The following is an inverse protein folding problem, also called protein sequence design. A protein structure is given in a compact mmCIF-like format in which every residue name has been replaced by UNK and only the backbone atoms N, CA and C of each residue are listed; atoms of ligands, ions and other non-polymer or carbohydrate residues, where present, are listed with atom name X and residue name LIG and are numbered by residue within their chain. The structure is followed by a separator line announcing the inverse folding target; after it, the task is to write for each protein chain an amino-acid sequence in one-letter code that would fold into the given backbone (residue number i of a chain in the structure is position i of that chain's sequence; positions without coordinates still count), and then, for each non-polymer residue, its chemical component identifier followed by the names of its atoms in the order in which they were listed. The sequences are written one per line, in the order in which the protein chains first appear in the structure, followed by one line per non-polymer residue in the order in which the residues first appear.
data_IF_018105328657
#
_entry.id   IF_018105328657
#
_cell.length_a   1.000
_cell.length_b   1.000
_cell.length_c   1.000
_cell.angle_alpha   90.00
_cell.angle_beta   90.00
_cell.angle_gamma   90.00
#
_symmetry.space_group_name_H-M   'P 1'
#
loop_
_entity.id
_entity.type
_entity.pdbx_description
1 polymer ?
#
# COMPACT_ATOMS: atom_id res chain seq x y z
N UNK A 1 30.33 -9.91 1.25
CA UNK A 1 29.70 -7.89 0.13
C UNK A 1 30.36 -7.28 -0.52
N UNK A 2 29.62 -6.83 -1.19
CA UNK A 2 30.15 -6.29 -2.76
C UNK A 2 30.81 -5.35 -2.93
N UNK A 3 31.49 -5.21 -1.36
CA UNK A 3 32.40 -4.27 -1.49
C UNK A 3 32.04 -2.87 -1.51
N UNK A 4 30.60 -2.27 -1.52
CA UNK A 4 30.36 -1.12 -0.79
C UNK A 4 30.53 -0.27 0.58
N UNK A 5 30.88 0.91 0.69
CA UNK A 5 30.67 1.06 2.02
C UNK A 5 29.00 1.61 2.56
N UNK A 6 28.72 1.57 3.49
CA UNK A 6 27.73 1.62 4.11
C UNK A 6 26.65 2.73 3.53
N UNK A 7 27.46 3.87 3.43
CA UNK A 7 26.66 5.19 2.44
C UNK A 7 26.26 4.66 1.42
N UNK A 8 26.72 4.00 0.39
CA UNK A 8 26.89 3.81 -1.11
C UNK A 8 25.19 2.38 -1.13
N UNK A 9 25.73 1.46 -0.68
CA UNK A 9 25.01 0.59 -0.23
C UNK A 9 23.07 1.03 0.27
N UNK A 10 23.39 1.79 1.29
CA UNK A 10 22.14 2.15 1.49
C UNK A 10 21.29 2.89 0.48
N UNK A 11 22.07 3.98 -0.19
CA UNK A 11 21.99 5.35 -1.34
C UNK A 11 20.94 3.90 -2.39
N UNK A 12 21.98 2.68 -2.50
CA UNK A 12 21.58 2.07 -3.76
C UNK A 12 20.17 1.19 -3.41
N UNK A 13 20.11 0.77 -1.84
CA UNK A 13 18.89 -0.12 -1.60
C UNK A 13 17.41 1.09 -1.59
N UNK A 14 17.19 2.53 -1.16
CA UNK A 14 17.22 3.84 -1.40
C UNK A 14 16.46 3.68 -3.21
N UNK A 15 17.02 3.70 -4.06
CA UNK A 15 17.15 3.55 -5.26
C UNK A 15 16.49 2.39 -5.72
N UNK A 16 16.91 1.52 -5.70
CA UNK A 16 15.54 0.46 -5.89
C UNK A 16 14.49 0.05 -5.13
N UNK A 17 14.35 0.56 -3.82
CA UNK A 17 12.83 0.90 -3.59
C UNK A 17 12.03 1.48 -4.14
N UNK A 18 12.66 2.90 -4.61
CA UNK A 18 12.04 3.54 -5.53
C UNK A 18 11.63 2.97 -6.89
N UNK A 19 12.94 2.83 -7.33
CA UNK A 19 12.73 1.85 -9.03
C UNK A 19 11.51 0.41 -8.74
N UNK A 20 11.52 0.18 -7.52
CA UNK A 20 10.44 -1.02 -7.25
C UNK A 20 8.99 -0.03 -7.74
N UNK A 21 8.80 1.06 -6.33
CA UNK A 21 7.76 1.64 -6.41
C UNK A 21 7.60 2.01 -7.57
N UNK A 22 8.16 2.61 -8.07
CA UNK A 22 7.70 3.57 -9.67
C UNK A 22 7.14 1.97 -10.44
N UNK A 23 7.73 1.12 -10.80
CA UNK A 23 7.12 0.25 -11.71
C UNK A 23 6.35 -0.49 -11.12
N UNK A 24 6.16 -1.31 -10.17
CA UNK A 24 4.98 -1.57 -9.50
C UNK A 24 3.41 -0.47 -9.82
N UNK A 25 3.47 0.66 -9.66
CA UNK A 25 2.48 1.71 -9.45
C UNK A 25 2.62 1.93 -11.35
N UNK A 26 3.70 1.94 -11.86
CA UNK A 26 2.90 2.12 -13.35
C UNK A 26 2.22 0.74 -13.97
N UNK A 27 2.43 -0.01 -13.74
CA UNK A 27 2.21 -1.78 -13.78
C UNK A 27 0.48 -1.51 -13.43
N UNK A 28 0.49 -1.61 -12.05
CA UNK A 28 -0.86 -1.27 -11.99
C UNK A 28 -2.08 0.11 -12.24
N UNK A 29 -1.18 1.04 -12.88
CA UNK A 29 -1.90 2.03 -13.36
C UNK A 29 -2.56 1.78 -14.76
N UNK A 30 -1.88 1.18 -15.41
CA UNK A 30 -1.88 0.63 -17.13
C UNK A 30 -3.14 -0.22 -17.11
N UNK A 31 -2.90 -1.40 -15.93
CA UNK A 31 -4.21 -2.18 -15.23
C UNK A 31 -5.38 -1.45 -14.92
N UNK A 32 -5.45 -0.44 -14.36
CA UNK A 32 -6.75 -0.05 -13.51
C UNK A 32 -7.07 1.20 -14.65
N UNK A 33 -6.54 2.22 -15.26
CA UNK A 33 -6.43 3.53 -16.09
C UNK A 33 -7.23 2.16 -17.56
N UNK A 34 -6.22 1.98 -17.85
CA UNK A 34 -6.04 1.52 -19.19
C UNK A 34 -4.97 2.37 -20.18
N UNK A 35 -4.63 3.28 -19.80
CA UNK A 35 -3.74 4.41 -20.30
C UNK A 35 -2.35 4.56 -19.73
N UNK A 36 -1.62 4.13 -20.65
CA UNK A 36 0.04 4.79 -20.60
C UNK A 36 0.42 6.05 -19.96
N UNK A 37 -0.56 7.01 -20.36
CA UNK A 37 -0.16 8.36 -19.47
C UNK A 37 -0.58 9.02 -18.17
N UNK A 38 -2.00 8.02 -17.74
CA UNK A 38 -2.82 7.56 -17.01
C UNK A 38 -1.23 7.02 -15.53
N UNK A 39 -0.71 5.74 -16.58
CA UNK A 39 -0.20 5.03 -15.47
C UNK A 39 1.43 5.53 -15.35
N UNK A 40 1.70 6.55 -16.38
CA UNK A 40 3.29 7.56 -15.86
C UNK A 40 2.89 8.03 -14.90
N UNK A 41 1.82 9.17 -14.92
CA UNK A 41 1.25 10.15 -13.72
C UNK A 41 0.81 9.44 -12.32
N UNK A 42 0.36 8.23 -12.42
CA UNK A 42 0.05 7.37 -11.17
C UNK A 42 1.50 7.45 -10.54
N UNK A 43 2.47 6.48 -11.48
CA UNK A 43 4.16 6.44 -11.22
C UNK A 43 4.30 7.38 -10.46
N UNK A 44 4.53 8.42 -11.51
CA UNK A 44 4.99 9.93 -10.90
C UNK A 44 4.72 10.60 -9.77
N UNK A 45 3.09 10.74 -9.39
CA UNK A 45 2.61 11.00 -8.36
C UNK A 45 3.07 10.17 -7.01
N UNK A 46 3.09 8.88 -7.55
CA UNK A 46 3.64 8.10 -5.97
C UNK A 46 4.67 8.22 -5.59
N UNK A 47 5.71 8.08 -7.13
CA UNK A 47 7.02 8.22 -6.62
C UNK A 47 7.53 9.57 -5.89
N UNK A 48 6.93 10.68 -6.02
CA UNK A 48 7.41 12.40 -5.89
C UNK A 48 6.26 12.48 -5.21
N UNK A 49 5.16 11.91 -4.13
CA UNK A 49 4.98 12.13 -3.08
C UNK A 49 5.95 12.62 -1.85
N UNK A 50 5.99 13.81 -1.34
CA UNK A 50 6.39 14.28 -0.47
C UNK A 50 7.14 13.77 0.63
N UNK A 51 6.11 12.77 1.44
CA UNK A 51 6.50 11.55 2.23
C UNK A 51 7.60 10.31 2.04
N UNK A 52 7.74 10.30 0.77
CA UNK A 52 8.73 9.77 0.12
C UNK A 52 9.70 10.07 0.19
N UNK A 53 9.96 11.05 -0.05
CA UNK A 53 11.41 12.26 0.02
C UNK A 53 11.39 12.81 1.02
N UNK A 54 10.64 12.45 2.09
CA UNK A 54 10.75 12.76 3.75
C UNK A 54 11.62 11.46 3.83
N UNK A 55 10.85 10.42 4.19
CA UNK A 55 11.87 9.12 4.32
C UNK A 55 13.16 8.74 3.67
N UNK A 56 13.55 9.86 2.77
CA UNK A 56 14.75 9.58 2.35
C UNK A 56 16.17 10.52 2.81
N UNK A 57 15.32 12.34 2.91
CA UNK A 57 16.63 13.29 2.96
C UNK A 57 15.73 13.82 4.22
N UNK A 58 14.76 13.81 4.81
CA UNK A 58 14.67 14.15 6.17
C UNK A 58 14.98 13.23 7.41
N UNK A 59 13.96 11.92 7.36
CA UNK A 59 14.16 10.88 7.93
C UNK A 59 15.13 9.76 7.58
N UNK A 60 16.60 9.82 7.08
CA UNK A 60 16.94 9.07 6.47
C UNK A 60 17.62 7.75 6.90
N UNK A 61 16.84 7.68 8.45
CA UNK A 61 16.85 6.39 8.92
C UNK A 61 15.66 5.86 8.64
N UNK A 62 14.41 6.09 8.15
CA UNK A 62 13.11 5.15 7.51
C UNK A 62 13.10 4.55 7.01
N UNK A 63 14.28 3.57 6.51
CA UNK A 63 14.87 2.57 4.93
C UNK A 63 13.61 1.35 5.45
N UNK A 64 13.35 1.10 6.53
CA UNK A 64 12.22 -0.26 6.68
C UNK A 64 10.70 0.35 6.20
N UNK A 65 10.22 1.68 6.39
CA UNK A 65 9.30 2.14 6.11
C UNK A 65 9.33 2.36 4.75
N UNK A 66 10.46 2.90 4.15
CA UNK A 66 10.63 3.28 2.52
C UNK A 66 10.34 1.85 1.46
N UNK A 67 11.18 0.85 2.49
CA UNK A 67 11.03 -0.19 1.77
C UNK A 67 9.11 -1.07 1.93
N UNK A 68 8.32 -1.04 2.58
CA UNK A 68 7.04 -0.51 2.64
C UNK A 68 6.14 -0.49 2.23
N UNK A 69 6.31 0.95 1.62
CA UNK A 69 5.80 1.89 0.70
C UNK A 69 6.27 1.35 -1.04
N UNK A 70 7.77 0.64 -1.20
CA UNK A 70 8.02 -0.19 -2.19
C UNK A 70 6.74 -1.24 -2.65
N UNK A 71 6.83 -1.80 -1.99
CA UNK A 71 6.02 -3.43 -1.44
C UNK A 71 4.56 -2.63 -1.83
N UNK A 72 4.25 -1.78 -1.37
CA UNK A 72 2.29 -1.70 -1.22
C UNK A 72 1.74 -1.83 -3.07
N UNK A 73 2.25 -1.07 -3.88
CA UNK A 73 1.72 -1.34 -5.39
C UNK A 73 2.21 -2.96 -5.62
N UNK A 74 3.22 -3.51 -5.72
CA UNK A 74 3.69 -4.96 -5.85
C UNK A 74 2.38 -5.79 -4.86
N UNK A 75 1.90 -5.79 -4.00
CA UNK A 75 0.97 -6.61 -3.13
C UNK A 75 0.02 -6.18 -4.65
N UNK A 76 -0.91 -5.16 -4.57
CA UNK A 76 -1.94 -4.22 -5.38
C UNK A 76 -2.08 -4.88 -6.39
N UNK A 77 -0.65 -4.79 -7.16
CA UNK A 77 -0.47 -5.95 -8.87
C UNK A 77 -1.02 -7.41 -8.30
N UNK A 78 0.05 -8.13 -7.83
CA UNK A 78 -0.52 -9.03 -7.50
C UNK A 78 -1.95 -9.07 -7.42
N UNK A 79 -2.57 -9.24 -6.75
CA UNK A 79 -3.90 -9.23 -6.37
C UNK A 79 -4.61 -9.10 -7.57
N UNK A 80 -4.78 -7.32 -8.40
CA UNK A 80 -4.94 -7.73 -9.59
C UNK A 80 -4.66 -8.93 -10.91
N UNK A 81 -3.91 -9.19 -10.76
CA UNK A 81 -3.52 -10.62 -11.22
C UNK A 81 -4.55 -11.77 -11.06
N UNK A 82 -4.70 -12.03 -10.09
CA UNK A 82 -5.18 -13.16 -9.90
C UNK A 82 -6.91 -13.05 -10.06
N UNK A 83 -7.53 -11.94 -9.85
CA UNK A 83 -9.34 -11.57 -10.21
C UNK A 83 -8.94 -12.23 -12.05
N UNK A 84 -8.05 -11.96 -12.85
CA UNK A 84 -8.42 -12.27 -14.26
C UNK A 84 -8.05 -13.38 -14.54
N UNK A 85 -6.90 -14.39 -13.40
CA UNK A 85 -6.68 -15.65 -13.56
C UNK A 85 -7.98 -16.66 -13.43
N UNK A 86 -8.98 -15.97 -12.99
CA UNK A 86 -10.12 -17.22 -12.19
C UNK A 86 -10.60 -17.33 -13.08
N UNK A 87 -11.11 -15.76 -14.62
CA UNK A 87 -12.17 -16.05 -15.61
C UNK A 87 -11.36 -16.56 -16.57
N UNK A 88 -9.95 -16.73 -17.23
CA UNK A 88 -9.41 -17.85 -17.99
C UNK A 88 -9.57 -19.46 -18.01
N UNK A 89 -9.42 -19.58 -16.56
CA UNK A 89 -9.72 -20.86 -15.61
C UNK A 89 -11.25 -21.35 -16.23
N UNK A 90 -12.23 -20.29 -15.72
CA UNK A 90 -14.11 -20.96 -15.99
C UNK A 90 -14.31 -21.13 -17.35
N UNK A 91 -13.61 -20.01 -18.26
CA UNK A 91 -14.29 -20.25 -19.59
C UNK A 91 -14.14 -21.22 -20.63
N UNK A 92 -13.10 -22.04 -19.91
CA UNK A 92 -11.97 -22.81 -20.67
C UNK A 92 -11.83 -24.48 -19.68
N UNK A 93 -12.50 -23.95 -18.50
CA UNK A 93 -13.41 -25.21 -17.75
C UNK A 93 -14.60 -25.96 -18.32
N UNK A 94 -15.22 -25.26 -19.10
CA UNK A 94 -16.25 -25.57 -19.83
C UNK A 94 -15.78 -26.09 -21.31
N UNK A 95 -14.91 -25.84 -22.21
CA UNK A 95 -14.55 -25.52 -23.42
C UNK A 95 -13.00 -27.11 -23.62
N UNK A 96 -12.28 -27.16 -22.14
CA UNK A 96 -11.23 -27.86 -22.30
C UNK A 96 -11.24 -29.19 -21.37
N UNK A 97 -12.36 -30.07 -21.55
CA UNK A 97 -12.17 -31.25 -21.34
C UNK A 97 -10.94 -32.20 -22.21
N UNK A 98 -10.34 -31.72 -23.27
CA UNK A 98 -9.20 -31.91 -24.26
C UNK A 98 -8.03 -31.46 -24.27
N UNK A 99 -7.01 -31.94 -23.49
CA UNK A 99 -5.53 -31.13 -23.52
C UNK A 99 -5.34 -29.60 -23.49
N UNK A 100 -4.88 -29.52 -22.10
CA UNK A 100 -4.05 -28.22 -21.50
C UNK A 100 -3.92 -27.75 -20.52
N UNK A 101 -3.85 -28.53 -19.50
CA UNK A 101 -4.24 -27.90 -18.16
C UNK A 101 -3.10 -27.71 -17.03
N UNK A 102 -1.85 -27.82 -17.99
CA UNK A 102 -0.12 -27.32 -17.12
C UNK A 102 -0.60 -25.51 -16.37
N UNK A 103 -0.26 -24.85 -18.11
CA UNK A 103 0.55 -23.70 -17.92
C UNK A 103 -0.79 -22.87 -17.15
N UNK A 104 -2.13 -23.13 -16.96
CA UNK A 104 -2.72 -22.15 -16.42
C UNK A 104 -2.65 -22.31 -15.20
N UNK A 105 -2.23 -23.46 -14.87
CA UNK A 105 -2.48 -23.73 -13.44
C UNK A 105 -0.98 -23.26 -12.78
N UNK A 106 -0.65 -22.92 -13.49
CA UNK A 106 0.70 -22.49 -13.19
C UNK A 106 1.06 -21.04 -13.06
N UNK A 107 -0.21 -20.23 -13.92
CA UNK A 107 -0.16 -18.60 -14.24
C UNK A 107 -0.28 -18.26 -12.51
N UNK A 108 -1.62 -19.11 -12.31
CA UNK A 108 -2.41 -18.64 -11.02
C UNK A 108 -1.48 -18.96 -9.51
N UNK A 109 -0.78 -20.15 -9.79
CA UNK A 109 0.16 -20.44 -8.80
C UNK A 109 1.16 -19.49 -8.81
N UNK A 110 2.06 -18.99 -9.66
CA UNK A 110 2.89 -17.94 -9.33
C UNK A 110 2.29 -16.79 -9.04
N UNK A 111 1.03 -16.52 -9.57
CA UNK A 111 0.25 -14.67 -9.26
C UNK A 111 -0.17 -14.80 -7.46
N UNK A 112 -0.34 -16.26 -6.92
CA UNK A 112 -0.63 -16.54 -5.65
C UNK A 112 1.20 -16.16 -4.94
N UNK A 113 1.84 -16.94 -5.48
CA UNK A 113 3.30 -17.17 -4.97
C UNK A 113 3.87 -15.51 -4.73
N UNK A 114 3.53 -14.45 -5.74
CA UNK A 114 4.31 -13.03 -6.06
C UNK A 114 3.24 -12.50 -4.59
N UNK A 115 2.01 -12.75 -4.99
CA UNK A 115 1.44 -11.97 -3.88
C UNK A 115 2.19 -12.76 -2.15
N UNK A 116 2.29 -13.55 -1.73
CA UNK A 116 2.89 -13.99 -0.61
C UNK A 116 4.17 -13.79 -0.39
N UNK A 117 4.95 -13.49 -1.58
CA UNK A 117 6.18 -12.77 -1.53
C UNK A 117 6.57 -11.40 -1.43
N UNK A 118 5.62 -10.80 -2.35
CA UNK A 118 5.22 -9.06 -1.72
C UNK A 118 4.81 -8.57 -0.63
N UNK A 119 3.63 -9.57 -0.44
CA UNK A 119 3.23 -9.56 1.14
C UNK A 119 4.04 -9.89 2.62
N UNK A 120 4.58 -11.01 2.36
CA UNK A 120 6.35 -11.14 3.24
C UNK A 120 7.19 -10.13 2.98
N UNK A 121 7.60 -9.84 1.82
CA UNK A 121 8.05 -8.52 1.55
C UNK A 121 7.69 -6.99 2.75
N UNK A 122 6.82 -6.70 2.13
CA UNK A 122 5.82 -5.84 2.86
C UNK A 122 6.20 -6.25 4.59
N UNK A 123 5.47 -7.23 5.14
CA UNK A 123 5.47 -7.56 6.62
C UNK A 123 6.98 -7.78 7.29
N UNK A 124 8.16 -8.16 6.70
CA UNK A 124 9.31 -8.35 6.54
C UNK A 124 10.10 -6.89 6.81
N UNK A 125 9.50 -5.79 5.73
CA UNK A 125 10.06 -4.31 5.97
C UNK A 125 9.39 -3.41 7.05
N UNK A 126 8.59 -3.73 7.23
CA UNK A 126 7.97 -2.80 8.37
C UNK A 126 6.75 -3.13 8.88
N UNK A 127 6.18 -3.77 9.79
CA UNK A 127 4.79 -4.54 10.17
C UNK A 127 4.03 -4.06 10.45
N UNK A 128 4.14 -2.11 11.11
CA UNK A 128 3.14 -1.52 11.37
C UNK A 128 2.99 -1.00 10.04
N UNK A 129 3.45 -0.70 8.43
CA UNK A 129 3.17 -0.39 7.13
C UNK A 129 1.87 -1.64 6.83
N UNK A 130 2.53 -2.62 7.39
CA UNK A 130 2.16 -3.95 6.84
C UNK A 130 0.69 -3.81 7.61
N UNK A 131 0.61 -3.45 8.54
CA UNK A 131 -0.91 -3.21 9.71
C UNK A 131 -1.73 -1.91 8.70
N UNK A 132 -1.58 -1.14 8.79
CA UNK A 132 -2.21 0.28 8.30
C UNK A 132 -2.71 0.14 7.04
N UNK A 133 -1.33 -1.15 6.23
CA UNK A 133 -2.06 -1.65 4.78
C UNK A 133 -3.15 -2.08 4.43
N UNK A 134 -3.23 -3.42 5.13
CA UNK A 134 -3.61 -4.10 4.95
C UNK A 134 -5.57 -4.11 5.06
N UNK A 135 -6.29 -3.26 5.26
CA UNK A 135 -7.04 -2.64 5.40
C UNK A 135 -7.67 -2.34 4.07
N UNK A 136 -6.52 -1.63 2.98
CA UNK A 136 -6.63 -1.02 1.82
C UNK A 136 -6.75 -2.13 1.20
N UNK A 137 -5.59 -2.90 1.23
CA UNK A 137 -4.97 -4.28 0.23
C UNK A 137 -6.76 -5.24 0.24
N UNK A 138 -7.11 -5.56 1.49
CA UNK A 138 -8.67 -5.36 1.48
C UNK A 138 -10.04 -5.21 0.88
N UNK A 139 -10.02 -3.99 0.94
CA UNK A 139 -11.02 -3.38 -0.09
C UNK A 139 -10.55 -3.56 -1.64
N UNK A 140 -8.94 -3.26 -1.71
CA UNK A 140 -8.99 -3.66 -3.23
C UNK A 140 -9.21 -5.01 -3.60
N UNK A 141 -8.47 -5.88 -3.19
CA UNK A 141 -9.26 -7.75 -3.03
C UNK A 141 -10.39 -8.10 -3.22
N UNK A 142 -11.48 -6.93 -2.32
CA UNK A 142 -13.06 -7.36 -2.25
C UNK A 142 -13.46 -6.94 -3.87
N UNK A 143 -12.65 -5.84 -4.32
CA UNK A 143 -13.21 -5.29 -5.89
C UNK A 143 -12.70 -6.51 -6.49
N UNK A 144 -11.46 -7.03 -6.83
CA UNK A 144 -11.06 -7.44 -7.53
C UNK A 144 -12.00 -9.21 -7.64
N UNK A 145 -12.52 -9.73 -6.33
CA UNK A 145 -13.38 -10.71 -6.42
C UNK A 145 -14.88 -10.18 -6.92
N UNK A 146 -15.16 -9.40 -6.27
CA UNK A 146 -16.51 -9.07 -7.25
C UNK A 146 -16.30 -8.48 -8.51
N UNK A 147 -15.80 -8.06 -9.37
CA UNK A 147 -15.56 -7.99 -10.43
C UNK A 147 -15.16 -9.60 -11.27
N UNK A 148 -14.94 -10.56 -10.54
CA UNK A 148 -14.35 -11.96 -11.06
C UNK A 148 -15.52 -12.81 -10.85
N UNK A 149 -15.49 -13.12 -11.98
CA UNK A 149 -16.62 -14.64 -12.04
C UNK A 149 -16.69 -15.61 -11.37
N UNK A 150 -15.38 -15.90 -11.03
CA UNK A 150 -14.95 -17.03 -9.68
C UNK A 150 -15.01 -16.65 -8.55
N UNK A 151 -15.81 -15.75 -7.65
CA UNK A 151 -15.39 -15.14 -6.73
C UNK A 151 -14.97 -15.97 -6.04
N UNK A 152 -15.38 -17.46 -5.31
CA UNK A 152 -14.97 -18.34 -4.48
C UNK A 152 -13.01 -18.55 -4.31
N UNK A 153 -13.11 -18.81 -5.84
CA UNK A 153 -11.86 -19.47 -6.10
C UNK A 153 -10.67 -18.11 -5.96
N UNK A 154 -11.09 -17.27 -6.45
CA UNK A 154 -10.41 -15.56 -6.47
C UNK A 154 -10.32 -15.20 -4.96
N UNK A 155 -10.95 -15.65 -4.23
CA UNK A 155 -10.91 -15.38 -2.64
C UNK A 155 -9.90 -16.28 -2.00
N UNK A 156 -9.99 -17.31 -2.21
CA UNK A 156 -9.34 -18.63 -2.06
C UNK A 156 -7.72 -18.27 -2.30
N UNK A 157 -7.60 -17.79 -3.31
CA UNK A 157 -6.17 -17.45 -4.11
C UNK A 157 -5.37 -16.53 -3.00
N UNK A 158 -6.58 -15.33 -3.03
CA UNK A 158 -6.13 -13.90 -2.06
C UNK A 158 -5.66 -14.38 -0.46
N UNK A 159 -6.59 -15.21 -0.31
CA UNK A 159 -6.24 -15.75 1.43
C UNK A 159 -5.12 -16.61 1.03
N UNK A 160 -5.46 -17.00 0.62
CA UNK A 160 -4.25 -18.23 0.02
C UNK A 160 -2.65 -17.53 0.45
N UNK A 161 -2.61 -16.30 -0.69
CA UNK A 161 -1.87 -15.76 -0.77
C UNK A 161 -1.30 -14.93 0.07
N UNK A 162 -2.03 -13.99 0.79
CA UNK A 162 -1.50 -13.45 2.20
C UNK A 162 -1.44 -14.16 3.04
N UNK A 163 -1.83 -15.45 3.34
CA UNK A 163 -1.73 -16.08 4.75
C UNK A 163 -0.32 -17.19 4.43
N UNK A 164 -0.16 -17.48 2.93
CA UNK A 164 1.25 -17.90 2.75
C UNK A 164 2.69 -16.59 3.00
N UNK A 165 2.07 -15.43 2.79
CA UNK A 165 3.03 -14.59 3.00
C UNK A 165 3.35 -14.25 4.64
N UNK A 166 1.89 -14.24 5.47
CA UNK A 166 2.29 -14.71 6.88
C UNK A 166 3.14 -15.36 7.60
N UNK A 167 2.69 -16.57 6.98
CA UNK A 167 3.28 -17.80 6.99
C UNK A 167 5.37 -17.66 6.98
N UNK A 168 5.70 -17.09 5.59
CA UNK A 168 7.14 -16.97 5.04
C UNK A 168 7.39 -15.86 6.12
N UNK A 169 7.05 -14.91 6.52
CA UNK A 169 7.42 -13.97 7.86
C UNK A 169 7.39 -14.29 9.02
N UNK A 170 6.46 -15.38 9.30
CA UNK A 170 6.21 -15.54 10.79
C UNK A 170 7.25 -16.09 11.45
N UNK A 171 8.81 -16.06 11.17
CA UNK A 171 9.42 -16.38 12.20
C UNK A 171 9.93 -14.91 12.80
N UNK A 172 9.95 -13.62 11.97
CA UNK A 172 9.84 -12.52 12.20
C UNK A 172 9.00 -12.01 13.28
N UNK A 173 7.91 -12.12 12.89
CA UNK A 173 6.54 -11.36 13.89
C UNK A 173 5.72 -11.72 14.83
N UNK A 174 5.58 -13.76 14.69
CA UNK A 174 5.73 -14.35 15.84
C UNK A 174 6.11 -14.08 17.20
N UNK A 175 7.52 -14.08 16.77
CA UNK A 175 8.24 -14.16 18.41
C UNK A 175 7.86 -12.87 18.70
N UNK A 176 7.96 -11.87 18.45
CA UNK A 176 7.65 -10.59 18.65
C UNK A 176 6.06 -10.37 19.05
N UNK A 177 5.28 -10.66 18.87
CA UNK A 177 4.21 -10.56 19.49
C UNK A 177 4.22 -11.59 21.05
N UNK A 178 4.45 -12.91 20.44
CA UNK A 178 3.86 -14.14 21.59
C UNK A 178 5.11 -13.30 23.23
N UNK A 179 6.32 -12.80 23.01
CA UNK A 179 7.43 -12.22 24.02
C UNK A 179 7.07 -10.91 24.19
N UNK A 180 5.50 -10.05 23.74
CA UNK A 180 5.16 -8.22 23.68
C UNK A 180 5.44 -8.08 25.48
N UNK A 181 5.14 -9.21 25.88
CA UNK A 181 4.75 -8.87 27.43
C UNK A 181 5.76 -8.62 28.50
N UNK A 182 7.38 -9.18 27.99
CA UNK A 182 8.41 -9.16 28.76
C UNK A 182 8.98 -8.20 28.13
N UNK A 183 9.12 -7.38 27.25
CA UNK A 183 9.20 -6.24 26.48
C UNK A 183 8.84 -4.40 27.11
N UNK A 184 9.52 -4.50 27.70
CA UNK A 184 9.22 -2.56 27.71
C UNK A 184 8.91 -1.81 26.52
N UNK A 185 7.32 -1.90 26.37
CA UNK A 185 7.03 -0.59 25.18
C UNK A 185 6.46 0.34 25.66
N UNK A 186 6.23 0.28 26.97
CA UNK A 186 6.05 1.76 27.83
C UNK A 186 6.48 2.99 26.96
N UNK A 187 8.04 2.84 27.00
CA UNK A 187 8.56 4.22 26.40
C UNK A 187 8.27 4.70 24.80
N UNK A 188 7.76 3.79 24.05
CA UNK A 188 8.12 3.62 23.23
C UNK A 188 6.65 4.29 22.42
N UNK A 189 5.32 3.89 23.05
CA UNK A 189 3.89 4.62 23.07
C UNK A 189 3.16 5.75 23.63
N UNK A 190 3.86 6.14 24.92
CA UNK A 190 3.45 7.13 25.66
C UNK A 190 4.36 9.09 25.36
N UNK A 191 3.76 9.38 26.09
CA UNK A 191 3.69 10.61 25.90
C UNK A 191 4.00 11.48 24.53
N UNK A 192 4.74 11.74 23.93
CA UNK A 192 4.90 12.10 22.77
C UNK A 192 4.44 10.98 21.92
N UNK A 193 4.39 9.84 22.10
CA UNK A 193 4.75 9.45 20.54
C UNK A 193 3.28 8.59 20.75
N UNK A 194 2.52 9.38 21.51
CA UNK A 194 0.92 8.66 21.75
C UNK A 194 0.33 9.26 20.65
N UNK A 195 -0.34 8.49 19.97
CA UNK A 195 -1.08 8.77 18.76
C UNK A 195 -2.01 10.21 17.95
N UNK A 196 -2.42 10.12 19.60
CA UNK A 196 -3.98 11.36 20.04
C UNK A 196 -3.06 12.91 20.30
N UNK A 197 -1.96 12.98 20.14
CA UNK A 197 -0.84 14.11 19.62
C UNK A 197 -0.49 14.36 18.56
N UNK A 198 -0.90 13.51 17.39
CA UNK A 198 -0.31 13.11 16.16
C UNK A 198 -1.57 13.46 15.08
N UNK A 199 -2.80 13.53 15.91
CA UNK A 199 -3.50 13.66 14.95
C UNK A 199 -3.69 15.48 14.28
N UNK A 200 -4.53 14.94 12.90
CA UNK A 200 -4.53 16.59 12.03
C UNK A 200 -5.95 17.31 11.89
N UNK A 201 -6.21 18.35 12.00
CA UNK A 201 -7.31 18.74 11.71
C UNK A 201 -7.49 19.25 9.67
N UNK A 202 -8.49 18.90 9.06
CA UNK A 202 -8.45 18.73 7.52
C UNK A 202 -7.83 20.10 6.89
N UNK A 203 -7.50 21.57 8.26
CA UNK A 203 -7.32 23.08 7.61
C UNK A 203 -5.67 22.62 7.39
N UNK A 204 -4.93 21.46 7.99
CA UNK A 204 -3.54 21.54 8.52
C UNK A 204 -2.88 20.70 7.87
N UNK A 205 -3.85 19.80 6.42
CA UNK A 205 -3.49 18.42 6.22
C UNK A 205 -2.76 19.33 4.62
N UNK A 206 -2.55 20.43 4.22
CA UNK A 206 -2.02 21.33 3.17
C UNK A 206 -1.78 22.18 3.35
N UNK A 207 -0.27 22.54 3.43
CA UNK A 207 0.64 23.55 3.57
C UNK A 207 0.27 24.70 2.53
N UNK A 208 0.50 26.18 2.73
CA UNK A 208 0.20 27.55 2.16
C UNK A 208 1.18 27.57 1.19
N UNK A 209 2.09 27.29 0.96
CA UNK A 209 3.41 27.03 0.25
C UNK A 209 2.89 26.15 -0.95
N UNK A 210 3.61 26.98 -2.09
CA UNK A 210 3.46 26.18 -3.15
C UNK A 210 4.05 24.19 -3.65
N UNK A 211 5.08 24.84 -2.85
CA UNK A 211 6.13 23.22 -2.87
C UNK A 211 6.29 23.37 -1.35
N UNK A 212 6.45 21.69 -1.12
CA UNK A 212 6.41 21.56 0.29
C UNK A 212 7.61 21.59 0.65
N UNK A 213 7.68 22.03 2.21
CA UNK A 213 8.87 22.38 2.82
C UNK A 213 9.38 21.28 3.32
N UNK A 214 10.79 20.86 3.10
CA UNK A 214 11.22 19.86 4.01
C UNK A 214 12.20 20.24 5.17
N UNK A 215 11.72 21.53 5.47
CA UNK A 215 11.97 21.70 6.79
C UNK A 215 12.50 20.62 8.23
N UNK A 216 12.97 20.56 8.91
CA UNK A 216 13.11 19.18 9.63
C UNK A 216 12.55 19.33 11.05
N UNK A 217 11.43 20.05 10.94
CA UNK A 217 9.96 20.73 11.93
C UNK A 217 9.46 19.34 11.89
N UNK A 218 9.63 18.53 12.87
CA UNK A 218 8.53 17.35 12.87
C UNK A 218 7.17 17.73 12.88
N UNK A 219 6.80 18.52 12.84
CA UNK A 219 4.92 19.12 12.56
C UNK A 219 4.77 19.54 11.19
N UNK A 220 5.58 19.72 10.45
CA UNK A 220 5.45 20.16 8.98
C UNK A 220 6.10 18.99 7.83
N UNK A 221 6.75 17.66 8.33
CA UNK A 221 6.54 17.08 7.42
C UNK A 221 5.97 16.07 7.31
N UNK A 222 4.82 16.12 7.87
CA UNK A 222 3.30 15.55 7.43
C UNK A 222 2.17 15.80 6.74
N UNK A 223 2.45 17.14 6.33
CA UNK A 223 1.68 18.04 5.25
C UNK A 223 2.42 17.71 3.53
N UNK A 224 0.99 17.82 3.03
CA UNK A 224 0.78 17.90 1.70
C UNK A 224 1.05 19.40 1.36
N UNK A 225 1.90 20.26 0.08
CA UNK A 225 2.20 21.16 -0.27
C UNK A 225 1.15 21.27 -1.45
N UNK A 226 0.82 22.78 -1.46
CA UNK A 226 0.18 23.40 -1.89
C UNK A 226 -0.36 22.62 -3.58
N UNK A 227 0.93 22.42 -4.93
CA UNK A 227 0.72 21.69 -5.40
C UNK A 227 0.27 20.35 -5.79
N UNK A 228 0.69 19.85 -4.69
CA UNK A 228 0.09 17.83 -4.03
C UNK A 228 -1.63 18.31 -3.75
N UNK A 229 -1.74 19.20 -3.28
CA UNK A 229 -3.38 19.13 -2.93
C UNK A 229 -3.92 19.53 -3.97
N UNK A 230 -3.13 20.71 -4.74
CA UNK A 230 -4.31 20.95 -6.25
C UNK A 230 -3.94 19.78 -7.07
N UNK A 231 -3.36 19.17 -7.40
CA UNK A 231 -3.22 17.56 -7.57
C UNK A 231 -3.71 16.52 -7.33
N UNK A 232 -3.89 16.60 -5.94
CA UNK A 232 -5.04 15.89 -5.56
C UNK A 232 -6.38 16.08 -5.29
N UNK A 233 -6.35 17.42 -5.62
CA UNK A 233 -8.07 17.86 -6.02
C UNK A 233 -8.51 17.47 -7.62
N UNK A 234 -7.37 17.48 -8.25
CA UNK A 234 -7.93 17.21 -9.88
C UNK A 234 -8.15 15.87 -10.02
N UNK A 235 -7.15 15.23 -9.58
CA UNK A 235 -7.26 13.62 -9.19
C UNK A 235 -8.71 13.23 -8.23
N UNK A 236 -9.54 14.03 -7.42
CA UNK A 236 -10.26 13.95 -7.19
C UNK A 236 -11.47 14.12 -8.00
N UNK A 237 -11.50 15.39 -8.52
CA UNK A 237 -12.59 15.65 -9.79
C UNK A 237 -12.59 14.53 -10.92
N UNK A 238 -11.30 14.02 -11.33
CA UNK A 238 -11.65 13.35 -11.87
C UNK A 238 -11.45 11.89 -12.02
N UNK A 239 -11.45 11.24 -10.73
CA UNK A 239 -12.25 10.24 -9.94
C UNK A 239 -13.57 9.89 -10.28
N UNK A 240 -14.26 11.12 -9.83
CA UNK A 240 -15.66 10.99 -9.37
C UNK A 240 -16.13 11.24 -10.74
N UNK A 241 -15.27 12.28 -12.00
CA UNK A 241 -15.62 12.17 -13.03
C UNK A 241 -16.15 10.76 -14.03
N UNK A 242 -15.35 9.71 -13.81
CA UNK A 242 -15.16 8.77 -14.25
C UNK A 242 -15.77 7.87 -13.40
N UNK A 243 -16.26 7.88 -12.44
CA UNK A 243 -17.03 7.75 -11.43
C UNK A 243 -19.09 7.03 -12.63
N UNK A 244 -19.18 8.98 -12.14
CA UNK A 244 -20.33 9.37 -12.75
C UNK A 244 -20.62 8.98 -14.36
N UNK A 245 -19.28 9.21 -15.01
CA UNK A 245 -20.03 9.36 -16.27
C UNK A 245 -19.66 7.46 -16.73
N UNK A 246 -19.55 6.44 -15.65
CA UNK A 246 -19.27 5.04 -15.87
C UNK A 246 -18.13 4.76 -16.55
N UNK A 247 -16.88 5.71 -17.12
CA UNK A 247 -15.50 5.30 -17.89
C UNK A 247 -14.54 4.51 -17.06
N UNK A 248 -13.64 3.08 -18.20
CA UNK A 248 -13.29 2.48 -17.52
C UNK A 248 -12.52 3.22 -16.40
N UNK A 249 -12.27 1.76 -15.30
CA UNK A 249 -11.45 2.34 -14.48
C UNK A 249 -12.24 2.92 -13.20
N UNK A 250 -13.84 3.40 -13.54
CA UNK A 250 -14.46 4.09 -12.64
C UNK A 250 -14.57 3.14 -11.27
N UNK A 251 -14.85 1.65 -11.21
CA UNK A 251 -14.70 0.92 -10.18
C UNK A 251 -13.45 1.24 -8.95
N UNK A 252 -12.45 1.28 -9.72
CA UNK A 252 -10.75 1.26 -9.23
C UNK A 252 -10.82 3.07 -8.51
N UNK A 253 -11.70 3.80 -9.19
CA UNK A 253 -11.05 5.10 -8.97
C UNK A 253 -12.62 5.40 -7.60
N UNK A 254 -13.46 4.49 -7.57
CA UNK A 254 -14.25 4.10 -6.28
C UNK A 254 -13.71 3.88 -5.26
N UNK A 255 -12.65 2.80 -5.26
CA UNK A 255 -12.11 2.11 -4.28
C UNK A 255 -10.84 3.36 -3.97
N UNK A 256 -10.24 3.59 -4.55
CA UNK A 256 -9.02 4.93 -4.46
C UNK A 256 -9.72 6.17 -3.91
N UNK A 257 -10.71 6.69 -3.66
CA UNK A 257 -11.48 7.55 -3.38
C UNK A 257 -12.00 7.27 -1.79
N UNK A 258 -12.90 5.90 -1.71
CA UNK A 258 -12.81 5.75 -0.55
C UNK A 258 -11.59 5.32 0.45
N UNK A 259 -10.46 4.87 -0.27
CA UNK A 259 -9.46 4.62 0.80
C UNK A 259 -8.46 5.96 1.07
N UNK A 260 -8.64 7.16 0.47
CA UNK A 260 -8.24 8.38 0.38
C UNK A 260 -9.28 9.09 2.15
N UNK A 261 -10.32 8.90 1.24
CA UNK A 261 -11.56 9.20 2.20
C UNK A 261 -10.76 8.82 3.58
N UNK A 262 -11.38 7.02 4.11
CA UNK A 262 -11.18 6.82 5.27
C UNK A 262 -9.66 6.91 5.64
N UNK A 263 -8.50 7.09 5.04
CA UNK A 263 -7.24 7.32 5.37
C UNK A 263 -7.19 8.87 5.98
N UNK A 264 -7.92 9.85 4.86
CA UNK A 264 -8.24 11.53 5.88
C UNK A 264 -8.89 11.24 7.16
N UNK A 265 -9.72 10.17 7.04
CA UNK A 265 -10.58 10.13 8.68
C UNK A 265 -9.81 9.54 9.50
N UNK A 266 -8.84 8.82 9.29
CA UNK A 266 -8.17 8.10 10.28
C UNK A 266 -6.78 9.11 10.79
N UNK A 267 -6.44 9.64 10.30
CA UNK A 267 -5.75 11.03 10.63
C UNK A 267 -6.47 12.20 11.26
N UNK A 268 -7.60 12.16 11.36
CA UNK A 268 -8.47 13.10 12.58
C UNK A 268 -8.62 12.85 13.69
N UNK A 269 -8.82 13.96 14.87
CA UNK A 269 -9.14 13.48 15.92
C UNK A 269 -10.53 12.97 15.88
N UNK A 270 -11.57 12.91 15.06
CA UNK A 270 -13.00 12.37 15.14
C UNK A 270 -13.17 10.65 15.03
N UNK A 271 -11.64 10.06 14.17
CA UNK A 271 -11.28 8.72 14.46
C UNK A 271 -10.92 8.44 15.64
N UNK A 272 -11.07 9.00 16.78
CA UNK A 272 -10.11 8.44 18.28
C UNK A 272 -10.82 7.23 18.79
N UNK A 273 -11.94 7.06 18.83
CA UNK A 273 -12.77 6.43 19.32
C UNK A 273 -12.72 4.74 18.45
N UNK A 274 -11.90 5.08 17.12
CA UNK A 274 -11.34 4.29 16.46
C UNK A 274 -10.19 2.91 17.07
N UNK A 275 -9.09 4.29 17.48
CA UNK A 275 -7.79 3.99 18.09
C UNK A 275 -8.23 3.78 19.24
N UNK A 276 -8.98 4.09 20.19
CA UNK A 276 -8.92 3.46 21.35
C UNK A 276 -9.53 2.16 21.46
N UNK A 277 -10.20 1.63 20.43
CA UNK A 277 -10.66 0.37 20.48
C UNK A 277 -10.08 -0.52 20.10
N UNK A 278 -8.67 -0.02 19.44
CA UNK A 278 -8.08 -1.53 18.22
C UNK A 278 -6.16 -1.54 19.09
N UNK A 279 -6.03 -2.60 19.75
CA UNK A 279 -5.17 -2.87 20.69
C UNK A 279 -3.54 -2.16 19.85
N UNK A 280 -3.87 -2.70 18.78
CA UNK A 280 -2.33 -3.06 17.63
C UNK A 280 -2.83 -1.92 16.65
N UNK A 281 -3.17 -0.98 16.84
CA UNK A 281 -3.47 -0.03 15.95
C UNK A 281 -2.91 1.42 16.80
N UNK A 282 -2.46 1.39 18.32
CA UNK A 282 -1.48 2.41 18.75
C UNK A 282 -0.17 2.56 18.95
N UNK A 283 0.53 1.08 17.91
CA UNK A 283 1.71 1.04 17.88
C UNK A 283 2.44 1.91 16.15
N UNK A 284 1.38 2.46 15.94
CA UNK A 284 1.52 3.22 15.10
C UNK A 284 2.31 4.67 14.91
N UNK A 285 2.04 4.97 15.98
CA UNK A 285 2.59 6.34 17.22
C UNK A 285 2.08 7.70 16.24
N UNK A 286 2.02 7.68 14.73
CA UNK A 286 1.69 8.67 13.77
C UNK A 286 0.46 8.32 12.63
N UNK A 287 -0.62 9.24 12.81
CA UNK A 287 -2.04 8.46 12.17
C UNK A 287 -1.64 9.55 10.91
N UNK A 288 -0.63 8.82 9.85
CA UNK A 288 -0.41 9.14 8.30
C UNK A 288 -0.31 8.34 7.50
#
# INVERSE_FOLDING_TARGET
MLGFSLVRALQLSQLAAFLTAAWGTFRLGQRWWGSDTAALLSSAVYTLAPFHLVNVYVRGDSIAEFWAMAFFPLVLLAMAKLGRGAEEQRSRGAEEQRSGGAEVTQHSALSTFCLALAYAGLVLSHNISALIFSPFALLVGLMVVWQSKGRLATLGRLAGGALLGLVLSAWFWWPALAEQGFTQLDGITADYFHYSRHFRPLGELAQTSLLFSYETNALQAFRMGLLQAVLLGLGVMGGLWAIVRRREGAGWAAVALLAMAVATLMMMPLSQPVWDSLPLISFTQFPE
#
